data_IF_182127507918
#
_entry.id   IF_182127507918
#
_cell.length_a   1.000
_cell.length_b   1.000
_cell.length_c   1.000
_cell.angle_alpha   90.00
_cell.angle_beta   90.00
_cell.angle_gamma   90.00
#
_symmetry.space_group_name_H-M   'P 1'
#
loop_
_entity.id
_entity.type
_entity.pdbx_description
1 polymer ?
#
# COMPACT_ATOMS: atom_id res chain seq x y z
N UNK A 1 6.70 45.32 -2.59
CA UNK A 1 6.44 45.85 -3.48
C UNK A 1 6.64 44.81 -4.45
N UNK A 2 4.96 44.97 -5.23
CA UNK A 2 4.54 44.53 -6.65
C UNK A 2 5.26 43.33 -7.57
N UNK A 3 5.13 41.88 -7.60
CA UNK A 3 5.32 41.06 -8.67
C UNK A 3 5.07 41.20 -9.88
N UNK A 4 5.86 40.94 -11.19
CA UNK A 4 5.41 41.11 -12.58
C UNK A 4 4.56 39.98 -13.12
N UNK A 5 3.35 40.27 -13.38
CA UNK A 5 2.01 39.64 -14.02
C UNK A 5 3.08 38.66 -15.14
N UNK A 6 2.91 38.08 -15.82
CA UNK A 6 3.39 37.33 -17.50
C UNK A 6 1.59 36.59 -17.10
N UNK A 7 1.16 37.14 -18.13
CA UNK A 7 -0.12 36.34 -18.91
C UNK A 7 0.02 36.21 -20.03
N UNK A 8 -0.16 34.27 -19.86
CA UNK A 8 0.15 33.45 -21.15
C UNK A 8 -1.14 33.22 -21.02
N UNK A 9 -2.36 33.34 -22.37
CA UNK A 9 -3.32 32.74 -22.23
C UNK A 9 -3.84 31.30 -22.55
N UNK A 10 -5.13 30.84 -22.33
CA UNK A 10 -5.53 29.31 -22.72
C UNK A 10 -5.07 28.74 -23.76
N UNK A 11 -3.98 27.98 -23.43
CA UNK A 11 -3.45 26.94 -24.86
C UNK A 11 -4.68 25.91 -25.08
N UNK A 12 -5.59 26.16 -26.05
CA UNK A 12 -6.35 24.82 -26.15
C UNK A 12 -5.53 24.66 -27.48
N UNK A 13 -5.12 23.46 -27.35
CA UNK A 13 -4.98 22.63 -28.42
C UNK A 13 -5.59 21.65 -28.79
N UNK A 14 -6.37 21.44 -29.71
CA UNK A 14 -7.38 20.57 -30.41
C UNK A 14 -7.01 19.47 -31.42
N UNK A 15 -7.82 18.47 -31.52
CA UNK A 15 -7.63 17.69 -32.31
C UNK A 15 -6.51 16.84 -32.29
N UNK A 16 -7.14 15.63 -32.28
CA UNK A 16 -6.93 13.82 -32.93
C UNK A 16 -5.49 13.48 -33.13
N UNK A 17 -5.10 12.18 -32.44
CA UNK A 17 -5.51 10.93 -33.52
C UNK A 17 -5.72 9.87 -32.21
N UNK A 18 -6.65 9.74 -32.11
CA UNK A 18 -7.45 8.42 -32.04
C UNK A 18 -6.49 7.56 -32.52
N UNK A 19 -5.42 6.81 -32.05
CA UNK A 19 -4.87 5.33 -32.30
C UNK A 19 -5.78 4.86 -32.00
N UNK A 20 -6.57 4.50 -33.23
CA UNK A 20 -7.67 3.27 -33.57
C UNK A 20 -6.68 1.97 -33.46
N UNK A 21 -6.26 1.22 -32.53
CA UNK A 21 -5.54 0.13 -32.27
C UNK A 21 -6.70 -0.74 -33.52
N UNK A 22 -5.95 -0.93 -34.52
CA UNK A 22 -6.76 -1.53 -35.24
C UNK A 22 -6.24 -3.02 -34.22
N UNK A 23 -7.32 -3.80 -33.40
CA UNK A 23 -7.30 -4.77 -33.07
C UNK A 23 -7.38 -6.11 -34.37
N UNK A 24 -5.93 -6.39 -34.43
CA UNK A 24 -5.84 -7.20 -35.48
C UNK A 24 -6.99 -8.69 -35.25
N UNK A 25 -7.85 -8.48 -36.04
CA UNK A 25 -8.74 -9.22 -35.70
C UNK A 25 -8.22 -10.79 -35.88
N UNK A 26 -6.83 -11.82 -35.47
CA UNK A 26 -6.26 -12.73 -36.17
C UNK A 26 -7.49 -13.90 -35.95
N UNK A 27 -8.17 -13.65 -35.25
CA UNK A 27 -9.16 -14.85 -35.51
C UNK A 27 -9.86 -15.15 -36.78
N UNK A 28 -9.94 -14.03 -37.31
CA UNK A 28 -10.65 -13.94 -38.74
C UNK A 28 -9.96 -14.82 -39.76
N UNK A 29 -8.80 -14.63 -39.82
CA UNK A 29 -7.76 -15.30 -40.45
C UNK A 29 -8.07 -16.55 -40.93
N UNK A 30 -8.55 -17.86 -39.32
CA UNK A 30 -8.39 -19.42 -39.86
C UNK A 30 -9.63 -19.82 -39.80
N UNK A 31 -10.84 -18.84 -39.82
CA UNK A 31 -11.98 -19.21 -39.99
C UNK A 31 -12.51 -19.27 -41.61
N UNK A 32 -11.78 -17.85 -42.55
CA UNK A 32 -12.05 -17.83 -43.86
C UNK A 32 -11.10 -18.96 -44.39
N UNK A 33 -9.41 -19.49 -44.01
CA UNK A 33 -9.16 -20.45 -43.94
C UNK A 33 -9.89 -21.64 -44.18
N UNK A 34 -10.21 -22.16 -43.11
CA UNK A 34 -10.97 -23.33 -42.97
C UNK A 34 -11.77 -23.60 -44.25
N UNK A 35 -12.73 -22.26 -44.55
CA UNK A 35 -14.06 -22.31 -45.18
C UNK A 35 -13.10 -22.91 -46.83
N UNK A 36 -11.67 -22.00 -47.58
CA UNK A 36 -11.35 -22.29 -48.18
C UNK A 36 -10.34 -23.66 -48.29
N UNK A 37 -10.27 -24.24 -47.35
CA UNK A 37 -9.91 -25.72 -47.21
C UNK A 37 -11.18 -26.68 -47.83
N UNK A 38 -12.31 -26.46 -46.56
CA UNK A 38 -13.70 -27.33 -47.06
C UNK A 38 -13.68 -27.17 -48.94
N UNK A 39 -13.75 -25.95 -49.22
CA UNK A 39 -13.84 -25.62 -50.86
C UNK A 39 -12.89 -26.36 -51.42
N UNK A 40 -11.57 -26.30 -51.38
CA UNK A 40 -10.51 -27.49 -52.24
C UNK A 40 -10.81 -28.64 -51.76
N UNK A 41 -11.49 -29.06 -50.60
CA UNK A 41 -11.63 -30.71 -50.71
C UNK A 41 -12.85 -31.25 -51.39
N UNK A 42 -13.85 -29.96 -51.21
CA UNK A 42 -15.23 -30.34 -52.30
C UNK A 42 -15.05 -30.42 -53.73
N UNK A 43 -13.44 -29.88 -54.06
CA UNK A 43 -13.34 -29.79 -55.36
C UNK A 43 -11.72 -30.60 -56.19
N UNK A 44 -11.17 -31.37 -55.31
CA UNK A 44 -10.03 -32.59 -55.50
C UNK A 44 -10.41 -33.51 -56.03
N UNK A 45 -9.67 -33.92 -57.39
CA UNK A 45 -9.30 -35.29 -57.37
C UNK A 45 -9.02 -36.20 -56.72
N UNK A 46 -9.54 -37.05 -56.31
CA UNK A 46 -9.14 -38.44 -55.24
C UNK A 46 -7.33 -38.64 -55.27
N UNK A 47 -6.84 -38.29 -56.37
CA UNK A 47 -5.38 -38.79 -56.56
C UNK A 47 -4.11 -38.07 -55.96
N UNK A 48 -4.12 -36.43 -55.65
CA UNK A 48 -2.83 -36.40 -55.12
C UNK A 48 -3.52 -35.41 -53.94
N UNK A 49 -3.65 -35.42 -52.49
CA UNK A 49 -3.86 -34.90 -51.62
C UNK A 49 -2.57 -34.70 -50.84
N UNK A 50 -1.34 -34.32 -51.51
CA UNK A 50 0.13 -34.58 -50.29
C UNK A 50 0.46 -32.99 -50.03
N UNK A 51 0.38 -32.05 -51.30
CA UNK A 51 1.29 -30.96 -51.15
C UNK A 51 0.29 -29.77 -50.15
N UNK A 52 -1.00 -29.93 -50.04
CA UNK A 52 -2.00 -29.03 -49.62
C UNK A 52 -1.90 -29.39 -47.68
N UNK A 53 -1.61 -30.21 -47.55
CA UNK A 53 -1.47 -31.07 -46.16
C UNK A 53 0.02 -30.71 -45.33
N UNK A 54 1.20 -30.54 -46.17
CA UNK A 54 2.28 -30.05 -45.79
C UNK A 54 2.29 -28.40 -45.07
N UNK A 55 1.54 -27.44 -46.59
CA UNK A 55 1.35 -25.97 -45.70
C UNK A 55 0.33 -25.92 -44.86
N UNK A 56 -0.74 -26.63 -45.13
CA UNK A 56 -1.62 -26.54 -43.54
C UNK A 56 -0.96 -27.08 -42.17
N UNK A 57 0.00 -28.21 -42.63
CA UNK A 57 0.59 -28.61 -40.76
C UNK A 57 1.78 -26.74 -40.21
N UNK A 58 2.10 -26.53 -41.91
CA UNK A 58 3.50 -25.29 -40.88
C UNK A 58 1.94 -24.24 -40.57
N UNK A 59 1.19 -23.72 -41.23
CA UNK A 59 -0.06 -22.97 -40.72
C UNK A 59 -0.44 -23.02 -39.19
N UNK A 60 -1.08 -24.07 -39.01
CA UNK A 60 -1.49 -24.82 -37.88
C UNK A 60 0.02 -24.52 -36.87
N UNK A 61 1.73 -25.15 -37.04
CA UNK A 61 2.34 -24.60 -36.49
C UNK A 61 2.45 -23.23 -35.94
N UNK A 62 2.36 -22.42 -37.07
CA UNK A 62 2.40 -20.90 -36.72
C UNK A 62 1.05 -20.32 -35.89
N UNK A 63 -0.23 -21.21 -36.09
CA UNK A 63 -1.37 -20.82 -35.68
C UNK A 63 -0.84 -21.08 -33.83
N UNK A 64 -0.05 -22.17 -33.60
CA UNK A 64 -0.04 -22.87 -32.26
C UNK A 64 0.91 -21.92 -31.75
N UNK A 65 2.24 -21.53 -31.56
CA UNK A 65 3.30 -21.01 -31.64
C UNK A 65 2.64 -19.36 -31.08
N UNK A 66 1.84 -18.56 -32.43
CA UNK A 66 1.23 -17.23 -31.63
C UNK A 66 0.03 -17.40 -30.42
N UNK A 67 -0.59 -18.16 -30.49
CA UNK A 67 -1.42 -18.28 -29.25
C UNK A 67 -0.27 -19.10 -28.05
N UNK A 68 0.82 -19.40 -28.30
CA UNK A 68 1.83 -19.53 -27.17
C UNK A 68 2.24 -18.21 -26.58
N UNK A 69 2.64 -16.89 -27.85
CA UNK A 69 2.89 -16.08 -27.38
C UNK A 69 1.55 -15.11 -26.79
N UNK A 70 0.65 -14.59 -27.22
CA UNK A 70 -0.10 -14.25 -26.71
C UNK A 70 -0.74 -15.00 -25.47
N UNK A 71 -0.68 -16.02 -25.31
CA UNK A 71 -0.53 -16.40 -23.56
C UNK A 71 0.08 -15.83 -22.47
N UNK A 72 1.89 -16.42 -23.20
CA UNK A 72 3.00 -15.59 -22.61
C UNK A 72 3.09 -14.39 -22.13
N UNK A 73 1.96 -13.50 -23.19
CA UNK A 73 2.29 -11.96 -22.55
C UNK A 73 0.95 -11.75 -22.08
N UNK A 74 -0.36 -12.29 -21.90
CA UNK A 74 -1.14 -12.57 -20.63
C UNK A 74 -0.48 -13.03 -19.85
N UNK A 75 0.58 -13.69 -19.35
CA UNK A 75 0.75 -14.46 -17.98
C UNK A 75 1.98 -12.74 -17.95
N UNK A 76 2.50 -12.22 -18.67
CA UNK A 76 3.08 -10.96 -18.14
C UNK A 76 2.42 -10.01 -17.62
N UNK A 77 1.37 -10.14 -17.99
CA UNK A 77 0.19 -9.15 -17.50
C UNK A 77 -0.02 -9.46 -16.62
N UNK A 78 -0.55 -10.35 -15.89
CA UNK A 78 -0.89 -11.10 -14.75
C UNK A 78 0.30 -10.89 -13.65
N UNK A 79 1.66 -10.97 -14.15
CA UNK A 79 2.54 -10.75 -13.07
C UNK A 79 2.33 -9.09 -13.09
N UNK A 80 2.43 -8.54 -13.27
CA UNK A 80 2.34 -7.01 -13.72
C UNK A 80 1.41 -6.86 -12.61
N UNK A 81 0.46 -7.06 -13.21
CA UNK A 81 -1.13 -6.85 -12.19
C UNK A 81 -0.97 -7.51 -10.71
N UNK A 82 -0.24 -8.57 -10.07
CA UNK A 82 0.00 -8.82 -9.13
C UNK A 82 0.52 -7.71 -7.97
N UNK A 83 1.93 -7.40 -9.07
CA UNK A 83 3.13 -6.72 -8.19
C UNK A 83 2.51 -5.31 -8.33
N UNK A 84 1.70 -4.71 -8.80
CA UNK A 84 0.53 -3.43 -8.77
C UNK A 84 -0.09 -3.56 -7.49
N UNK A 85 -0.93 -4.89 -7.64
CA UNK A 85 -1.53 -5.34 -6.73
C UNK A 85 -0.86 -5.26 -4.89
N UNK A 86 0.17 -5.70 -5.18
CA UNK A 86 0.91 -5.90 -4.03
C UNK A 86 1.93 -4.35 -3.32
N UNK A 87 2.46 -3.68 -4.49
CA UNK A 87 2.54 -2.45 -4.75
C UNK A 87 1.43 -1.64 -3.69
N UNK A 88 0.63 -1.42 -3.98
CA UNK A 88 -0.87 -0.86 -3.30
C UNK A 88 -1.34 -1.38 -1.80
N UNK A 89 -0.86 -2.84 -1.51
CA UNK A 89 -1.20 -3.30 -0.69
C UNK A 89 -0.37 -2.49 0.67
N UNK A 90 1.20 -3.06 -0.24
CA UNK A 90 2.45 -2.09 0.59
C UNK A 90 1.94 -0.73 1.16
N UNK A 91 1.72 0.00 0.23
CA UNK A 91 1.35 1.81 0.37
C UNK A 91 0.13 1.75 1.29
N UNK A 92 -0.80 0.54 1.17
CA UNK A 92 -2.14 0.91 2.59
C UNK A 92 -1.45 0.72 3.71
N UNK A 93 -0.51 -0.98 3.86
CA UNK A 93 -0.04 -1.27 4.98
C UNK A 93 0.50 -0.15 6.39
N UNK A 94 1.76 0.53 5.16
CA UNK A 94 2.73 1.41 5.57
C UNK A 94 1.40 2.75 5.83
N UNK A 95 0.93 3.55 5.06
CA UNK A 95 -0.32 4.18 5.57
C UNK A 95 -0.87 3.79 6.80
N UNK A 96 -1.41 2.85 6.90
CA UNK A 96 -1.86 2.29 8.39
C UNK A 96 -1.37 1.88 9.29
N UNK A 97 0.05 1.97 9.23
CA UNK A 97 1.11 1.73 10.16
C UNK A 97 1.16 3.25 10.87
N UNK A 98 1.02 3.97 9.82
CA UNK A 98 2.17 5.72 10.06
C UNK A 98 0.73 6.44 10.82
N UNK A 99 -0.41 6.23 9.90
CA UNK A 99 -2.02 6.98 10.70
C UNK A 99 -2.22 6.10 12.36
N UNK A 100 -1.73 5.28 12.21
CA UNK A 100 -2.26 4.79 14.11
C UNK A 100 -0.90 4.98 14.90
N UNK A 101 0.31 5.43 14.50
CA UNK A 101 1.02 6.24 15.23
C UNK A 101 0.66 7.81 15.63
N UNK A 102 0.91 8.08 13.91
CA UNK A 102 0.07 9.81 13.98
C UNK A 102 -1.00 10.08 15.04
N UNK A 103 -1.69 9.18 15.19
CA UNK A 103 -2.99 9.30 16.49
C UNK A 103 -2.95 9.09 17.53
N UNK A 104 -1.29 8.44 17.90
CA UNK A 104 -1.08 8.59 19.12
C UNK A 104 -0.18 9.98 19.88
N UNK A 105 0.98 9.85 18.73
CA UNK A 105 1.20 11.62 18.44
C UNK A 105 0.14 12.90 18.77
N UNK A 106 -0.52 12.45 18.16
CA UNK A 106 -1.58 13.45 18.27
C UNK A 106 -2.34 13.74 19.91
N UNK A 107 -2.79 12.39 19.74
CA UNK A 107 -3.56 12.45 21.47
C UNK A 107 -2.45 13.25 22.54
N UNK A 108 -1.14 12.34 22.36
CA UNK A 108 0.08 12.75 23.54
C UNK A 108 0.08 14.32 23.61
N UNK A 109 0.40 14.68 22.07
CA UNK A 109 0.27 16.31 22.54
C UNK A 109 -0.70 17.30 22.68
N UNK A 110 -1.65 16.67 22.61
CA UNK A 110 -2.88 17.18 22.92
C UNK A 110 -3.12 17.02 24.75
N UNK A 111 -2.05 16.31 25.30
CA UNK A 111 -2.27 16.13 26.76
C UNK A 111 -1.56 17.47 27.45
N UNK A 112 -0.41 18.16 26.25
CA UNK A 112 0.62 19.01 26.53
C UNK A 112 -0.25 20.43 27.75
N UNK A 113 0.10 20.81 28.51
CA UNK A 113 -0.92 21.70 29.28
C UNK A 113 -1.74 21.16 30.38
N UNK A 114 -2.20 20.20 30.50
CA UNK A 114 -3.28 19.61 30.64
C UNK A 114 -2.89 19.13 32.38
N UNK A 115 -3.78 19.05 33.22
CA UNK A 115 -3.38 18.25 34.13
C UNK A 115 -3.83 16.84 34.16
N UNK A 116 -2.67 16.03 34.51
CA UNK A 116 -3.91 14.12 34.13
C UNK A 116 -3.74 12.86 35.57
N UNK A 117 -3.97 12.31 35.66
CA UNK A 117 -4.06 11.51 36.59
C UNK A 117 -3.45 9.83 35.94
N UNK A 118 -2.75 9.43 36.26
CA UNK A 118 -1.43 8.77 35.00
C UNK A 118 -1.45 7.39 37.04
N UNK A 119 -1.46 6.08 36.00
CA UNK A 119 -0.85 5.13 37.04
C UNK A 119 0.18 4.39 36.59
N UNK A 120 1.59 5.09 37.13
CA UNK A 120 2.78 3.95 36.68
C UNK A 120 3.28 3.51 37.80
N UNK A 121 4.31 2.54 37.21
CA UNK A 121 5.50 1.83 38.18
C UNK A 121 5.98 2.45 39.42
N UNK A 122 5.73 2.06 40.84
CA UNK A 122 6.28 2.80 41.45
C UNK A 122 7.76 2.23 41.42
N UNK A 123 9.18 3.41 41.34
CA UNK A 123 10.24 2.85 41.32
C UNK A 123 11.06 3.03 42.61
N UNK A 124 11.62 2.17 42.58
CA UNK A 124 12.94 2.04 43.86
C UNK A 124 14.00 3.43 43.36
N UNK A 125 14.84 3.25 44.95
CA UNK A 125 16.16 4.39 44.76
C UNK A 125 16.90 4.00 43.61
N UNK A 126 17.19 2.92 42.90
CA UNK A 126 17.79 2.00 41.58
C UNK A 126 17.10 2.72 40.16
N UNK A 127 15.59 3.30 40.38
CA UNK A 127 15.02 3.73 39.40
C UNK A 127 14.54 2.07 38.82
N UNK A 128 13.96 0.82 39.54
CA UNK A 128 13.85 0.11 38.80
C UNK A 128 12.30 -0.01 39.37
N UNK A 129 11.32 -0.88 38.25
CA UNK A 129 10.08 -1.12 39.25
C UNK A 129 10.15 -2.23 40.47
N UNK A 130 9.19 -1.83 41.75
CA UNK A 130 9.10 -2.08 43.09
C UNK A 130 8.08 -3.54 42.52
N UNK A 131 8.63 -4.44 43.07
CA UNK A 131 7.73 -5.72 42.81
C UNK A 131 7.60 -6.21 44.42
N UNK A 132 5.96 -6.60 44.21
CA UNK A 132 5.59 -7.16 45.79
C UNK A 132 5.78 -8.66 45.79
N UNK A 133 5.77 -9.27 47.10
CA UNK A 133 6.09 -10.42 46.81
C UNK A 133 5.77 -11.81 46.28
N UNK A 134 4.83 -11.09 45.66
CA UNK A 134 3.77 -12.39 44.62
C UNK A 134 4.34 -11.78 43.26
N UNK A 135 5.33 -11.66 42.93
CA UNK A 135 6.39 -10.62 41.85
C UNK A 135 5.36 -10.07 40.58
N UNK A 136 4.56 -9.45 41.29
CA UNK A 136 3.89 -8.13 40.55
C UNK A 136 4.23 -6.79 40.54
N UNK A 137 4.15 -5.72 39.97
CA UNK A 137 5.00 -4.57 40.01
C UNK A 137 3.31 -3.76 40.58
N UNK A 138 4.14 -3.01 41.72
CA UNK A 138 3.31 -2.32 42.64
C UNK A 138 3.72 -0.84 41.68
N UNK A 139 2.20 -0.72 41.95
CA UNK A 139 2.03 0.71 40.72
C UNK A 139 2.07 2.40 42.32
N UNK A 140 1.81 3.29 41.79
CA UNK A 140 1.51 4.54 42.33
C UNK A 140 0.66 5.77 41.29
N UNK A 141 -0.20 6.22 41.65
CA UNK A 141 -1.01 7.17 41.13
C UNK A 141 -0.47 8.47 40.75
N UNK A 142 -0.41 9.22 40.27
CA UNK A 142 0.30 10.79 39.53
C UNK A 142 -0.41 11.58 39.25
N UNK A 143 -0.89 12.31 40.07
CA UNK A 143 -1.46 13.92 39.64
C UNK A 143 -0.33 14.88 39.44
N UNK A 144 -0.52 15.24 38.17
CA UNK A 144 0.20 16.01 37.86
C UNK A 144 -0.06 16.72 35.91
N UNK A 145 0.86 17.76 35.80
CA UNK A 145 0.32 19.16 34.50
C UNK A 145 1.71 18.22 33.36
N UNK A 146 0.83 17.71 32.02
CA UNK A 146 1.85 17.48 31.44
C UNK A 146 2.73 18.54 31.04
N UNK A 147 3.90 18.65 30.82
CA UNK A 147 5.07 19.75 30.51
C UNK A 147 5.57 19.50 28.90
N UNK A 148 5.91 18.40 28.91
CA UNK A 148 6.23 18.15 27.53
C UNK A 148 5.66 16.81 26.88
N UNK A 149 6.00 16.27 25.41
CA UNK A 149 5.70 14.94 25.35
C UNK A 149 7.26 14.80 24.24
N UNK A 150 7.61 13.34 24.78
CA UNK A 150 8.99 12.92 24.21
C UNK A 150 8.68 11.90 23.33
N UNK A 151 9.49 11.38 22.33
CA UNK A 151 9.15 10.30 21.64
C UNK A 151 10.35 9.55 21.18
N UNK A 152 9.98 8.65 21.95
CA UNK A 152 11.22 7.20 22.28
C UNK A 152 10.77 5.72 21.55
N UNK A 153 12.04 5.84 20.17
CA UNK A 153 11.67 4.77 19.29
C UNK A 153 10.14 4.44 18.54
N UNK A 154 9.76 5.50 18.34
CA UNK A 154 8.29 6.01 17.65
C UNK A 154 7.33 5.81 18.95
N UNK A 155 7.50 5.93 19.85
CA UNK A 155 6.38 5.41 20.87
C UNK A 155 6.20 7.01 21.76
N UNK A 156 5.31 7.63 21.97
CA UNK A 156 5.43 9.03 22.61
C UNK A 156 5.10 8.31 23.66
N UNK A 157 6.01 9.67 24.71
CA UNK A 157 6.08 9.69 26.45
C UNK A 157 5.76 11.13 26.44
N UNK A 158 4.60 11.36 27.91
CA UNK A 158 4.25 12.26 28.48
C UNK A 158 5.41 12.77 29.36
N UNK A 159 5.68 13.72 29.73
CA UNK A 159 6.56 13.79 30.86
C UNK A 159 5.65 15.22 31.73
N UNK A 160 5.65 14.36 33.25
CA UNK A 160 4.45 14.74 33.73
C UNK A 160 5.01 15.80 35.23
N UNK A 161 5.23 16.64 35.37
CA UNK A 161 4.86 17.41 36.69
C UNK A 161 4.38 17.47 37.79
N UNK A 162 5.00 17.01 39.16
CA UNK A 162 3.29 17.08 40.26
C UNK A 162 4.73 17.25 40.95
N UNK A 163 4.05 17.37 42.05
CA UNK A 163 4.48 17.58 43.18
C UNK A 163 4.50 16.82 44.37
N UNK A 164 5.46 16.40 44.94
CA UNK A 164 5.90 15.26 45.45
C UNK A 164 6.64 16.27 47.12
N UNK A 165 6.01 15.53 48.25
CA UNK A 165 6.71 16.57 49.27
C UNK A 165 7.33 18.05 49.13
N UNK A 166 6.15 18.54 48.60
CA UNK A 166 6.82 20.40 48.37
C UNK A 166 7.52 20.61 47.22
N UNK A 167 8.44 19.58 46.41
CA UNK A 167 9.16 19.31 45.49
C UNK A 167 8.48 18.87 44.12
N UNK A 168 8.67 20.04 43.04
CA UNK A 168 8.29 19.20 41.43
C UNK A 168 9.03 18.50 41.07
N UNK A 169 8.73 17.02 40.93
CA UNK A 169 9.58 15.95 40.40
C UNK A 169 8.77 16.00 39.03
N UNK A 170 9.38 15.42 38.04
CA UNK A 170 8.81 14.90 36.27
C UNK A 170 8.66 13.24 36.88
N UNK A 171 8.02 12.81 36.07
CA UNK A 171 7.65 11.30 35.62
C UNK A 171 7.51 11.46 33.89
N UNK A 172 8.27 10.05 33.82
CA UNK A 172 8.08 9.73 32.28
C UNK A 172 6.48 8.63 32.79
N UNK A 173 5.60 9.27 31.45
CA UNK A 173 4.29 8.40 31.96
C UNK A 173 4.15 8.05 30.40
N UNK A 174 3.48 6.88 29.77
CA UNK A 174 3.22 6.78 28.93
C UNK A 174 1.54 6.73 28.98
N UNK A 175 0.95 6.82 27.55
CA UNK A 175 -0.01 7.47 26.88
C UNK A 175 -0.83 6.19 27.87
N UNK A 176 -0.98 5.04 27.66
CA UNK A 176 -2.26 3.97 28.20
C UNK A 176 -1.94 3.83 29.80
N UNK A 177 -0.81 4.70 30.23
CA UNK A 177 -0.85 4.76 31.86
C UNK A 177 -1.56 5.94 32.34
N UNK A 178 -1.99 6.94 31.81
CA UNK A 178 -3.16 7.83 31.86
C UNK A 178 -4.78 7.16 32.02
N UNK A 179 -5.48 7.36 33.04
CA UNK A 179 -6.57 7.41 33.31
C UNK A 179 -7.58 8.10 33.45
N UNK A 180 -7.24 9.28 33.52
CA UNK A 180 -8.20 10.43 33.04
C UNK A 180 -7.61 11.91 32.68
N UNK A 181 -8.32 12.67 32.45
CA UNK A 181 -7.53 14.39 32.40
C UNK A 181 -8.48 15.00 32.87
N UNK A 182 -8.01 15.67 34.05
CA UNK A 182 -8.60 16.97 34.89
C UNK A 182 -8.57 18.42 33.99
#
# INVERSE_FOLDING_TARGET
>A
MASPIENTGPVYQDQTSSTTQRKTNDSLGKDDFLKLLVTQLKYQDPMQPMEDKEFIAQMAQFSALEQMKNMAEGFTELKTSQEEMFKNMSNLFSTQQNLQMDNLIFQSVSFTGKTVDATVAKLDEAGKPVTNADGEEVTESIHGTVKAVKIEKGIPILQVEYTQDGVTKSRNVYLGEVNQIA
#
